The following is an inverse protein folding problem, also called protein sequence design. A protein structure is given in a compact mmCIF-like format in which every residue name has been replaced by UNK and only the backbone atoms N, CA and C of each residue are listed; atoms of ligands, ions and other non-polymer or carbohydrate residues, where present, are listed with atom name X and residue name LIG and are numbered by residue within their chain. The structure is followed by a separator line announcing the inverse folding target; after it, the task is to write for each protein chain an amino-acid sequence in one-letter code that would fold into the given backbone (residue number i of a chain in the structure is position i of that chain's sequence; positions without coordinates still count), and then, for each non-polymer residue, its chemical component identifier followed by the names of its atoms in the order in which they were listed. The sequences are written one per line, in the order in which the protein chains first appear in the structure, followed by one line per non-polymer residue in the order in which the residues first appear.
data_IF_932682646682
#
_entry.id   IF_932682646682
#
_cell.length_a   1.000
_cell.length_b   1.000
_cell.length_c   1.000
_cell.angle_alpha   90.00
_cell.angle_beta   90.00
_cell.angle_gamma   90.00
#
_symmetry.space_group_name_H-M   'P 1'
#
loop_
_entity.id
_entity.type
_entity.pdbx_description
1 polymer ?
#
# COMPACT_ATOMS: atom_id res chain seq x y z
N UNK A 1 -37.66 58.69 19.36
CA UNK A 1 -38.84 58.62 18.94
C UNK A 1 -38.91 57.15 18.51
N UNK A 2 -39.72 56.43 19.27
CA UNK A 2 -41.19 56.23 19.65
C UNK A 2 -41.57 55.44 18.31
N UNK A 3 -42.25 54.32 18.42
CA UNK A 3 -43.35 53.38 19.15
C UNK A 3 -43.42 52.38 19.06
N UNK A 4 -42.84 51.38 19.98
CA UNK A 4 -43.34 50.23 20.21
C UNK A 4 -45.47 49.59 19.82
N UNK A 5 -45.35 48.51 19.48
CA UNK A 5 -46.65 47.78 19.05
C UNK A 5 -46.74 46.36 19.26
N UNK A 6 -47.02 45.69 20.35
CA UNK A 6 -47.36 44.35 20.91
C UNK A 6 -49.07 44.31 20.89
N UNK A 7 -49.60 43.05 21.62
CA UNK A 7 -49.93 41.84 20.55
C UNK A 7 -51.28 41.62 20.64
N UNK A 8 -51.76 40.67 19.65
CA UNK A 8 -53.07 40.18 19.81
C UNK A 8 -53.37 38.00 20.36
N UNK A 9 -53.66 38.04 21.75
CA UNK A 9 -53.94 36.84 21.71
C UNK A 9 -55.74 36.51 21.44
N UNK A 10 -56.05 34.95 20.98
CA UNK A 10 -56.94 34.64 21.12
C UNK A 10 -57.30 33.29 21.71
N UNK A 11 -58.54 33.64 22.26
CA UNK A 11 -58.52 32.17 23.15
C UNK A 11 -59.95 31.47 22.74
N UNK A 12 -59.72 30.03 23.14
CA UNK A 12 -61.39 29.68 23.57
C UNK A 12 -61.53 28.92 22.27
N UNK A 13 -62.39 27.02 22.31
CA UNK A 13 -62.84 26.81 23.76
C UNK A 13 -63.10 24.97 23.76
N UNK A 14 -63.10 24.87 24.89
CA UNK A 14 -63.17 23.62 25.07
C UNK A 14 -64.66 23.08 24.82
N UNK A 15 -64.81 21.77 24.18
CA UNK A 15 -66.10 20.75 24.60
C UNK A 15 -66.10 19.51 24.90
N UNK A 16 -66.31 19.43 26.17
CA UNK A 16 -66.66 17.77 26.58
C UNK A 16 -68.21 17.51 25.67
N UNK A 17 -67.70 16.31 25.47
CA UNK A 17 -68.91 15.44 25.92
C UNK A 17 -68.60 13.83 26.14
N UNK A 18 -69.00 13.48 27.69
CA UNK A 18 -69.87 12.18 27.80
C UNK A 18 -69.06 10.93 27.88
N UNK A 19 -69.06 10.05 28.64
CA UNK A 19 -68.45 8.54 29.17
C UNK A 19 -69.81 7.76 28.54
N UNK A 20 -69.70 6.79 27.84
CA UNK A 20 -70.85 5.96 27.89
C UNK A 20 -69.83 4.40 28.25
N UNK A 21 -70.07 3.60 29.24
CA UNK A 21 -69.48 2.75 29.77
C UNK A 21 -69.90 1.40 29.31
N UNK A 22 -69.19 0.55 28.76
CA UNK A 22 -69.64 -1.06 28.09
C UNK A 22 -68.33 -1.78 28.93
N UNK A 23 -68.86 -2.47 30.02
CA UNK A 23 -68.51 -4.00 30.23
C UNK A 23 -67.35 -4.99 29.46
N UNK A 24 -66.23 -5.48 29.89
CA UNK A 24 -66.02 -6.23 29.20
C UNK A 24 -66.42 -7.55 28.75
N UNK A 25 -65.99 -8.42 28.28
CA UNK A 25 -66.48 -10.14 27.71
C UNK A 25 -65.53 -10.72 27.79
N UNK A 26 -65.59 -11.59 28.46
CA UNK A 26 -64.83 -12.44 28.91
C UNK A 26 -64.12 -13.28 27.69
N UNK A 27 -62.62 -13.13 27.66
CA UNK A 27 -62.00 -13.62 26.23
C UNK A 27 -61.42 -15.03 27.02
N UNK A 28 -61.53 -16.11 26.09
CA UNK A 28 -61.15 -17.16 26.72
C UNK A 28 -59.96 -17.58 26.30
N UNK A 29 -59.15 -17.84 27.50
CA UNK A 29 -57.54 -18.20 27.19
C UNK A 29 -57.10 -19.47 26.50
N UNK A 30 -56.59 -18.94 25.32
CA UNK A 30 -55.83 -19.86 24.17
C UNK A 30 -54.52 -20.45 24.82
N UNK A 31 -54.50 -22.05 25.23
CA UNK A 31 -53.06 -22.37 25.46
C UNK A 31 -51.83 -21.41 24.78
N UNK A 32 -50.82 -20.87 25.48
CA UNK A 32 -49.92 -20.71 25.07
C UNK A 32 -48.44 -22.01 24.31
N UNK A 33 -48.43 -21.73 23.48
CA UNK A 33 -47.50 -22.19 22.26
C UNK A 33 -46.11 -22.14 22.98
N UNK A 34 -45.63 -23.37 23.34
CA UNK A 34 -44.25 -23.46 23.78
C UNK A 34 -43.07 -22.87 22.64
N UNK A 35 -42.51 -21.46 22.63
CA UNK A 35 -41.59 -21.03 22.02
C UNK A 35 -40.44 -22.21 21.31
N UNK A 36 -40.11 -22.76 20.63
CA UNK A 36 -39.12 -22.98 20.17
C UNK A 36 -37.83 -22.57 20.12
N UNK A 37 -36.40 -23.09 20.89
CA UNK A 37 -35.20 -22.14 21.29
C UNK A 37 -34.62 -21.47 19.90
N UNK A 38 -34.77 -20.82 19.56
CA UNK A 38 -33.72 -19.83 18.84
C UNK A 38 -32.64 -20.42 18.63
N UNK A 39 -32.03 -20.74 17.07
CA UNK A 39 -31.15 -21.48 17.07
C UNK A 39 -29.49 -20.37 17.62
N UNK A 40 -28.60 -21.01 18.36
CA UNK A 40 -27.63 -20.43 18.69
C UNK A 40 -26.81 -20.41 17.31
N UNK A 41 -26.54 -18.87 17.59
CA UNK A 41 -25.52 -18.35 16.18
C UNK A 41 -24.10 -19.50 16.83
N UNK A 42 -24.19 -20.11 15.69
CA UNK A 42 -22.33 -20.79 15.57
C UNK A 42 -21.40 -19.87 15.35
N UNK A 43 -20.95 -19.62 16.26
CA UNK A 43 -19.69 -18.83 15.45
C UNK A 43 -19.32 -18.88 14.29
N UNK A 44 -19.40 -18.42 13.56
CA UNK A 44 -18.49 -18.35 12.19
C UNK A 44 -17.05 -18.90 12.07
N UNK A 45 -17.10 -20.40 11.60
CA UNK A 45 -15.49 -20.62 11.99
C UNK A 45 -15.25 -19.78 10.51
N UNK A 46 -13.48 -19.79 10.82
CA UNK A 46 -12.56 -18.85 10.20
C UNK A 46 -12.17 -19.66 9.36
N UNK A 47 -12.63 -19.12 7.86
CA UNK A 47 -13.04 -19.36 6.33
C UNK A 47 -11.27 -20.14 6.43
N UNK A 48 -11.54 -21.86 6.22
CA UNK A 48 -10.41 -22.50 5.90
C UNK A 48 -9.76 -21.70 5.32
N UNK A 49 -8.34 -22.37 5.30
CA UNK A 49 -6.99 -21.32 4.38
C UNK A 49 -7.50 -21.96 2.98
N UNK A 50 -7.67 -20.53 2.15
CA UNK A 50 -8.24 -20.77 0.80
C UNK A 50 -6.33 -20.77 0.43
N UNK A 51 -5.70 -21.88 -0.48
CA UNK A 51 -4.71 -21.41 -0.94
C UNK A 51 -4.44 -20.20 -1.66
N UNK A 52 -3.19 -19.74 -1.34
CA UNK A 52 -2.73 -18.20 -1.67
C UNK A 52 -3.18 -17.87 -3.17
N UNK A 53 -3.45 -16.54 -3.21
CA UNK A 53 -3.95 -16.25 -4.73
C UNK A 53 -2.99 -15.59 -5.17
N UNK A 54 -2.29 -16.69 -6.34
CA UNK A 54 -1.02 -15.76 -6.76
C UNK A 54 0.21 -16.91 -6.97
N UNK A 55 1.52 -16.42 -6.86
CA UNK A 55 2.77 -17.16 -7.05
C UNK A 55 2.69 -17.57 -5.85
N UNK A 56 4.05 -18.42 -5.66
CA UNK A 56 3.82 -19.36 -3.91
C UNK A 56 4.31 -18.18 -3.52
N UNK A 57 5.52 -17.16 -3.91
CA UNK A 57 6.09 -16.70 -2.93
C UNK A 57 5.42 -15.08 -2.50
N UNK A 58 4.55 -14.88 -3.08
CA UNK A 58 3.37 -13.59 -2.68
C UNK A 58 1.82 -14.38 -1.72
N UNK A 59 1.51 -13.94 -0.39
CA UNK A 59 0.70 -13.64 -0.12
C UNK A 59 -0.28 -12.46 0.10
N UNK A 60 -0.69 -12.21 -0.81
CA UNK A 60 -1.69 -10.87 -0.66
C UNK A 60 -2.43 -10.76 0.52
N UNK A 61 -2.53 -11.97 0.88
CA UNK A 61 -4.14 -12.21 1.92
C UNK A 61 -3.21 -12.24 3.41
N UNK A 62 -2.94 -12.03 3.30
CA UNK A 62 -1.26 -12.08 4.70
C UNK A 62 -2.50 -10.67 5.31
N UNK A 63 -2.14 -9.61 4.40
CA UNK A 63 -2.52 -7.41 4.75
C UNK A 63 -3.87 -7.93 5.86
N UNK A 64 -4.69 -9.18 5.40
CA UNK A 64 -6.09 -8.88 5.56
C UNK A 64 -5.86 -9.28 7.39
N UNK A 65 -5.17 -9.83 7.80
CA UNK A 65 -4.57 -10.41 9.14
C UNK A 65 -4.17 -9.45 9.67
N UNK A 66 -3.01 -8.75 9.45
CA UNK A 66 -1.91 -7.55 10.35
C UNK A 66 -2.86 -7.01 11.21
N UNK A 67 -2.53 -7.58 12.65
CA UNK A 67 -2.95 -6.98 14.06
C UNK A 67 -1.90 -4.91 13.77
N UNK A 68 -3.06 -4.15 13.10
CA UNK A 68 -2.89 -3.04 13.01
C UNK A 68 -2.50 -1.92 14.39
N UNK A 69 -1.33 -1.08 14.19
CA UNK A 69 -1.08 -0.37 15.79
C UNK A 69 -1.12 1.51 15.23
N UNK A 70 -1.50 1.86 15.93
CA UNK A 70 -1.57 3.46 15.78
C UNK A 70 -0.20 3.92 15.38
N UNK A 71 0.03 4.67 14.36
CA UNK A 71 0.87 5.58 13.65
C UNK A 71 1.87 4.24 12.80
N UNK A 72 1.18 2.77 12.73
CA UNK A 72 2.01 2.30 11.73
C UNK A 72 2.01 3.09 10.34
N UNK A 73 3.14 2.78 9.60
CA UNK A 73 3.49 3.03 8.41
C UNK A 73 3.08 2.30 7.23
N UNK A 74 3.00 2.59 6.27
CA UNK A 74 2.47 1.39 5.25
C UNK A 74 3.25 2.56 3.94
N UNK A 75 4.27 1.84 3.72
CA UNK A 75 5.20 2.19 2.31
C UNK A 75 4.64 1.36 1.06
N UNK A 76 3.45 1.59 0.22
CA UNK A 76 2.60 1.26 -0.11
C UNK A 76 3.23 1.39 -2.08
N UNK A 77 4.70 0.92 -2.62
CA UNK A 77 4.74 1.02 -3.71
C UNK A 77 4.67 0.13 -4.83
N UNK A 78 4.62 0.12 -6.28
CA UNK A 78 4.42 -0.53 -7.28
C UNK A 78 5.59 -1.04 -7.30
N UNK A 79 6.13 -2.47 -7.89
CA UNK A 79 7.19 -2.90 -8.17
C UNK A 79 8.46 -1.84 -9.38
N UNK A 80 9.69 -1.59 -8.91
CA UNK A 80 10.34 -0.73 -9.63
C UNK A 80 10.77 0.60 -9.87
N UNK A 81 9.36 1.36 -8.63
CA UNK A 81 9.20 3.03 -8.73
C UNK A 81 9.67 3.71 -7.49
N UNK A 82 10.77 2.78 -6.82
CA UNK A 82 11.41 3.43 -6.35
C UNK A 82 11.24 2.94 -4.77
N UNK A 83 10.60 1.59 -4.39
CA UNK A 83 10.24 0.89 -3.16
C UNK A 83 11.21 0.79 -2.30
N UNK A 84 12.77 0.38 -2.08
CA UNK A 84 13.57 0.23 -1.14
C UNK A 84 14.41 1.94 -0.95
N UNK A 85 14.27 2.78 -2.12
CA UNK A 85 14.56 4.20 -1.69
C UNK A 85 13.65 4.98 -0.63
N UNK A 86 12.55 4.52 -1.02
CA UNK A 86 11.19 5.31 -0.19
C UNK A 86 10.79 4.38 1.47
N UNK A 87 11.49 3.15 1.44
CA UNK A 87 11.95 2.11 2.64
C UNK A 87 12.67 2.84 3.21
N UNK A 88 13.99 2.85 2.81
CA UNK A 88 15.02 3.29 3.55
C UNK A 88 14.88 4.97 3.59
N UNK A 89 13.85 5.79 3.34
CA UNK A 89 13.70 7.36 3.64
C UNK A 89 13.03 7.24 4.84
N UNK A 90 12.28 6.22 5.10
CA UNK A 90 10.77 6.00 5.56
C UNK A 90 12.05 5.43 7.16
N UNK A 91 12.96 4.54 7.04
CA UNK A 91 13.64 3.76 8.06
C UNK A 91 14.59 5.17 8.72
N UNK A 92 15.24 6.03 7.92
CA UNK A 92 16.75 7.18 8.34
C UNK A 92 15.31 7.92 9.07
N UNK A 93 14.25 8.14 8.94
CA UNK A 93 13.51 9.01 9.31
C UNK A 93 13.10 9.03 10.54
N UNK A 94 12.81 7.61 10.90
CA UNK A 94 12.43 6.60 12.15
C UNK A 94 13.78 6.56 13.20
N UNK A 95 14.68 6.39 12.72
CA UNK A 95 16.04 6.13 13.42
C UNK A 95 16.71 7.62 13.49
N UNK A 96 16.22 8.54 13.01
CA UNK A 96 16.98 10.22 13.08
C UNK A 96 18.34 9.80 12.54
N UNK A 97 18.67 9.17 11.48
CA UNK A 97 20.08 9.12 10.71
C UNK A 97 20.60 7.75 11.55
N UNK A 98 20.55 6.56 11.41
CA UNK A 98 21.29 5.48 11.85
C UNK A 98 21.56 4.35 10.42
N UNK A 99 22.77 4.30 10.63
CA UNK A 99 23.62 4.05 8.84
C UNK A 99 23.68 2.29 9.51
N UNK A 100 23.65 1.98 10.85
CA UNK A 100 23.64 0.66 11.67
C UNK A 100 22.80 -0.39 11.48
N UNK A 101 21.75 -0.42 10.62
CA UNK A 101 20.65 -1.66 10.41
C UNK A 101 21.79 -2.54 9.29
N UNK A 102 21.53 -4.08 9.22
CA UNK A 102 22.03 -4.93 8.29
C UNK A 102 21.67 -5.03 7.73
N UNK A 103 19.98 -5.33 7.22
CA UNK A 103 18.98 -5.34 6.18
C UNK A 103 17.56 -4.62 6.13
N UNK A 104 17.33 -4.23 5.35
CA UNK A 104 16.33 -3.10 5.32
C UNK A 104 14.85 -4.14 5.69
N UNK A 105 14.86 -4.96 4.72
CA UNK A 105 14.10 -5.80 5.24
C UNK A 105 13.47 -6.59 6.20
N UNK A 106 14.08 -6.39 6.94
CA UNK A 106 13.88 -7.02 8.82
C UNK A 106 13.14 -5.32 9.23
N UNK A 107 13.96 -4.12 8.87
CA UNK A 107 13.68 -2.91 9.61
C UNK A 107 12.28 -2.61 8.65
N UNK A 108 11.94 -2.75 7.56
CA UNK A 108 10.28 -2.45 7.13
C UNK A 108 10.28 -3.53 6.00
N UNK A 109 9.24 -4.56 7.07
CA UNK A 109 9.33 -6.24 6.38
C UNK A 109 8.30 -6.03 4.88
N UNK A 110 8.71 -6.57 4.18
CA UNK A 110 7.49 -6.82 3.42
C UNK A 110 6.27 -7.74 3.17
N UNK A 111 5.48 -7.11 3.78
CA UNK A 111 3.98 -7.85 4.17
C UNK A 111 3.74 -9.30 3.17
N UNK A 112 3.69 -9.11 2.17
CA UNK A 112 3.39 -10.31 0.93
C UNK A 112 4.25 -11.09 0.56
N UNK A 113 5.23 -10.73 0.86
CA UNK A 113 6.11 -12.01 1.11
C UNK A 113 6.17 -12.72 1.80
N UNK A 114 6.35 -14.36 1.10
CA UNK A 114 6.40 -15.92 1.33
C UNK A 114 8.19 -15.47 1.20
N UNK A 115 8.80 -15.82 2.62
CA UNK A 115 10.11 -16.25 2.74
C UNK A 115 10.94 -17.62 2.10
N UNK A 116 9.72 -18.67 1.91
CA UNK A 116 10.14 -20.04 1.60
C UNK A 116 9.10 -20.62 1.81
N UNK A 117 8.74 -22.07 0.79
CA UNK A 117 7.65 -23.30 1.01
C UNK A 117 7.38 -23.54 2.58
N UNK A 118 8.14 -23.58 3.74
CA UNK A 118 8.32 -24.09 4.68
C UNK A 118 7.95 -22.77 5.92
N UNK A 119 7.63 -21.73 5.35
CA UNK A 119 7.69 -20.47 6.37
C UNK A 119 5.82 -20.50 6.41
N UNK A 120 5.22 -20.20 7.27
CA UNK A 120 3.35 -20.59 7.26
C UNK A 120 3.65 -18.79 7.75
N UNK A 121 2.07 -18.72 6.93
CA UNK A 121 1.36 -17.22 7.42
C UNK A 121 1.37 -16.99 8.96
N UNK A 122 0.63 -18.18 9.65
CA UNK A 122 0.97 -17.63 11.76
C UNK A 122 2.47 -17.31 11.97
N UNK A 123 3.56 -17.82 11.05
CA UNK A 123 4.95 -17.63 11.53
C UNK A 123 5.11 -16.32 11.32
N UNK A 124 4.91 -15.68 9.94
CA UNK A 124 4.86 -14.54 9.39
C UNK A 124 4.13 -13.37 10.42
N UNK A 125 2.94 -13.58 10.83
CA UNK A 125 1.87 -12.30 11.79
C UNK A 125 2.64 -12.50 12.99
N UNK A 126 3.44 -13.68 13.38
CA UNK A 126 3.90 -13.40 14.70
C UNK A 126 4.98 -12.72 14.26
N UNK A 127 5.80 -12.65 13.89
CA UNK A 127 6.95 -11.88 13.82
C UNK A 127 7.21 -10.84 13.57
N UNK A 128 5.53 -10.15 13.01
CA UNK A 128 5.21 -8.59 12.83
C UNK A 128 4.85 -8.12 13.77
N UNK A 129 3.84 -9.39 14.38
CA UNK A 129 3.53 -8.96 16.03
C UNK A 129 4.58 -8.77 17.04
N UNK A 130 5.65 -9.23 16.81
CA UNK A 130 6.80 -9.04 17.41
C UNK A 130 7.64 -7.64 17.96
N UNK A 131 7.38 -7.21 16.51
CA UNK A 131 8.29 -5.90 16.17
C UNK A 131 8.03 -5.15 17.66
N UNK A 132 9.24 -3.76 18.18
CA UNK A 132 9.30 -3.24 18.95
C UNK A 132 7.77 -2.37 19.19
N UNK A 133 7.37 -2.49 20.60
CA UNK A 133 5.98 -0.98 20.58
C UNK A 133 6.92 0.05 20.81
N UNK A 134 7.88 0.37 21.26
CA UNK A 134 8.59 1.39 21.77
C UNK A 134 8.51 2.50 20.16
N UNK A 135 8.36 1.83 19.08
CA UNK A 135 8.79 2.95 18.18
C UNK A 135 7.47 2.78 17.09
N UNK A 136 7.21 3.65 16.05
CA UNK A 136 6.10 3.04 14.63
C UNK A 136 6.86 1.39 14.39
N UNK A 137 5.98 0.94 13.49
CA UNK A 137 6.79 0.39 12.44
C UNK A 137 6.32 0.49 10.85
N UNK A 138 6.89 0.38 10.68
CA UNK A 138 6.54 0.45 8.52
C UNK A 138 6.87 -1.11 8.42
N UNK A 139 6.06 -0.77 7.39
CA UNK A 139 5.93 -2.23 6.23
C UNK A 139 5.96 -1.94 4.66
N UNK A 140 6.21 -2.36 3.76
CA UNK A 140 6.50 -2.11 2.45
C UNK A 140 5.29 -3.19 1.74
N UNK A 141 4.95 -2.61 0.95
CA UNK A 141 3.92 -3.96 0.00
C UNK A 141 3.96 -3.08 -1.17
N UNK A 142 3.49 -4.04 -2.52
CA UNK A 142 3.35 -3.90 -3.72
C UNK A 142 1.60 -3.68 -3.96
N UNK A 143 1.00 -4.00 -3.21
CA UNK A 143 -0.91 -3.94 -3.06
C UNK A 143 -1.27 -2.85 -3.32
N UNK A 144 -1.72 -2.03 -4.12
CA UNK A 144 -3.06 -1.07 -3.85
C UNK A 144 -4.33 -1.22 -2.71
N UNK A 145 -4.88 -0.25 -2.52
CA UNK A 145 -6.00 -0.27 -1.96
C UNK A 145 -6.93 -1.65 -2.48
N UNK A 146 -7.45 -2.52 -1.49
CA UNK A 146 -8.46 -4.25 -2.26
C UNK A 146 -7.78 -5.04 -1.47
N UNK A 147 -6.64 -5.46 -2.05
CA UNK A 147 -5.72 -6.58 -1.26
C UNK A 147 -5.44 -6.06 -0.15
N UNK A 148 -4.61 -4.49 -0.17
CA UNK A 148 -4.22 -4.16 1.04
C UNK A 148 -5.57 -3.11 1.91
N UNK A 149 -5.87 -3.90 3.02
CA UNK A 149 -7.01 -2.98 3.66
C UNK A 149 -6.47 -1.71 4.65
N UNK A 150 -6.92 -0.64 3.07
CA UNK A 150 -7.34 0.75 3.56
C UNK A 150 -7.84 1.06 4.77
N UNK A 151 -7.76 1.97 5.90
CA UNK A 151 -8.20 2.78 6.91
C UNK A 151 -8.11 3.81 6.49
N UNK A 152 -9.43 4.26 6.58
CA UNK A 152 -10.07 5.94 6.41
C UNK A 152 -9.22 6.47 7.52
N UNK A 153 -9.26 7.89 7.00
CA UNK A 153 -8.71 9.00 8.10
C UNK A 153 -9.76 8.72 9.41
N UNK A 154 -9.48 8.91 10.39
CA UNK A 154 -10.03 8.62 11.64
C UNK A 154 -10.43 7.39 12.29
N UNK A 155 -10.32 6.44 11.50
CA UNK A 155 -10.44 5.07 11.74
C UNK A 155 -8.99 4.50 12.93
N UNK A 156 -9.42 3.58 14.18
CA UNK A 156 -8.88 3.11 14.88
C UNK A 156 -8.12 1.22 14.69
N UNK A 157 -6.81 0.92 14.33
CA UNK A 157 -5.83 2.40 14.80
C UNK A 157 -5.73 3.08 13.65
N UNK A 158 -4.51 4.00 13.89
CA UNK A 158 -4.39 5.01 12.48
C UNK A 158 -3.54 4.37 11.87
N UNK A 159 -3.40 4.40 10.60
CA UNK A 159 -2.42 3.97 9.33
C UNK A 159 -2.45 4.84 8.68
N UNK A 160 -0.63 5.18 8.17
CA UNK A 160 -0.49 6.33 6.91
C UNK A 160 0.29 5.68 5.99
N UNK A 161 0.00 6.23 4.78
CA UNK A 161 0.12 5.23 3.26
C UNK A 161 1.58 6.81 2.84
N UNK A 162 2.27 5.90 2.98
CA UNK A 162 3.36 6.73 1.52
C UNK A 162 3.59 5.80 0.06
N UNK A 163 2.65 6.83 -0.50
CA UNK A 163 2.50 6.28 -1.81
C UNK A 163 3.66 6.52 -2.76
N UNK A 164 4.43 5.79 -3.44
CA UNK A 164 5.35 6.60 -4.55
C UNK A 164 4.91 5.64 -6.10
N UNK A 165 4.74 6.31 -7.46
CA UNK A 165 4.51 6.16 -8.60
C UNK A 165 5.74 6.44 -9.16
N UNK A 166 5.80 5.97 -10.87
CA UNK A 166 7.04 6.19 -11.29
C UNK A 166 6.52 6.06 -12.74
N UNK A 167 6.95 6.74 -14.02
CA UNK A 167 6.84 6.32 -15.45
C UNK A 167 6.92 5.02 -15.87
N UNK A 168 5.53 4.26 -16.39
CA UNK A 168 5.49 3.13 -16.45
C UNK A 168 6.61 2.73 -17.40
N UNK A 169 7.11 3.36 -18.35
CA UNK A 169 8.22 3.15 -19.47
C UNK A 169 9.60 2.67 -18.72
N UNK A 170 9.59 3.67 -17.51
CA UNK A 170 11.01 3.34 -16.81
C UNK A 170 10.84 2.36 -15.67
N UNK A 171 9.20 1.84 -15.21
CA UNK A 171 9.22 0.63 -14.65
C UNK A 171 9.68 -0.50 -15.09
N UNK A 172 8.88 -0.65 -16.64
CA UNK A 172 8.89 -1.74 -17.80
C UNK A 172 10.98 -1.66 -17.88
N UNK A 173 11.35 -0.71 -18.02
CA UNK A 173 12.81 -1.00 -18.50
C UNK A 173 13.68 -1.40 -17.23
N UNK A 174 13.01 -1.28 -16.25
CA UNK A 174 13.83 -1.59 -14.89
C UNK A 174 13.25 -2.82 -14.77
N UNK A 175 11.97 -3.35 -15.10
CA UNK A 175 11.39 -4.99 -14.87
C UNK A 175 12.33 -5.65 -15.36
N UNK A 176 13.33 -5.63 -16.77
CA UNK A 176 13.52 -6.68 -17.59
C UNK A 176 14.94 -6.75 -16.67
N UNK A 177 15.87 -5.96 -16.26
CA UNK A 177 16.89 -7.03 -16.00
C UNK A 177 17.06 -7.33 -13.90
N UNK A 178 16.00 -6.90 -13.60
CA UNK A 178 15.71 -7.64 -12.21
C UNK A 178 14.81 -8.82 -12.45
N UNK A 179 14.50 -9.12 -13.08
CA UNK A 179 13.63 -10.91 -13.16
C UNK A 179 14.70 -11.43 -14.04
N UNK A 180 15.58 -10.86 -14.71
CA UNK A 180 17.04 -11.55 -14.78
C UNK A 180 17.79 -11.84 -13.78
N UNK A 181 17.81 -10.97 -12.76
CA UNK A 181 19.05 -10.98 -11.81
C UNK A 181 18.33 -11.88 -10.75
N UNK A 182 17.12 -12.48 -11.00
CA UNK A 182 16.45 -13.43 -9.95
C UNK A 182 17.78 -15.00 -9.77
N UNK A 183 17.82 -15.04 -8.50
CA UNK A 183 18.95 -16.15 -8.21
C UNK A 183 18.39 -17.45 -8.85
N UNK A 184 19.24 -18.94 -9.51
CA UNK A 184 18.77 -19.81 -9.83
C UNK A 184 18.24 -20.59 -8.21
N UNK A 185 19.01 -20.43 -7.08
CA UNK A 185 18.27 -21.19 -5.98
C UNK A 185 16.59 -20.57 -5.43
N UNK A 186 16.50 -19.24 -6.40
CA UNK A 186 15.04 -18.60 -6.16
C UNK A 186 14.17 -19.70 -7.19
N UNK A 187 14.40 -19.67 -8.06
CA UNK A 187 13.58 -20.33 -9.42
C UNK A 187 13.88 -21.62 -9.00
N UNK A 188 14.53 -22.66 -8.50
CA UNK A 188 14.59 -24.30 -7.99
C UNK A 188 13.60 -23.88 -6.77
N UNK A 189 14.01 -22.95 -5.75
CA UNK A 189 12.79 -22.99 -4.12
C UNK A 189 11.31 -23.15 -4.64
N UNK A 190 11.33 -22.29 -5.47
CA UNK A 190 9.79 -22.15 -5.87
C UNK A 190 9.45 -23.37 -7.16
N UNK A 191 10.43 -23.64 -7.52
CA UNK A 191 9.48 -24.55 -8.65
C UNK A 191 9.53 -23.78 -10.40
N UNK A 192 9.46 -22.94 -10.18
CA UNK A 192 9.57 -22.03 -11.39
C UNK A 192 10.69 -21.97 -12.75
N UNK A 193 9.93 -22.68 -13.69
CA UNK A 193 11.36 -22.26 -14.50
C UNK A 193 11.56 -20.42 -15.40
N UNK A 194 12.53 -20.32 -15.21
CA UNK A 194 13.32 -18.91 -15.56
C UNK A 194 12.45 -18.46 -16.72
N UNK A 195 12.42 -19.53 -18.08
CA UNK A 195 11.87 -18.53 -18.90
C UNK A 195 10.43 -18.28 -18.73
N UNK A 196 9.43 -18.99 -17.99
CA UNK A 196 8.46 -17.96 -17.30
C UNK A 196 8.78 -16.04 -17.33
N UNK A 197 9.86 -15.85 -17.15
CA UNK A 197 10.04 -13.85 -16.89
C UNK A 197 10.96 -13.68 -17.28
N UNK A 198 12.02 -14.60 -17.48
CA UNK A 198 13.05 -14.32 -18.28
C UNK A 198 13.25 -14.62 -20.17
N UNK A 199 13.70 -13.32 -20.13
CA UNK A 199 13.78 -13.25 -22.07
C UNK A 199 14.95 -12.70 -22.34
N UNK A 200 15.72 -12.23 -23.39
CA UNK A 200 16.90 -12.42 -23.72
C UNK A 200 17.29 -10.58 -24.36
N UNK A 201 15.54 -10.17 -24.23
CA UNK A 201 16.00 -8.77 -24.64
C UNK A 201 14.55 -7.85 -24.20
N UNK A 202 14.50 -6.47 -23.97
CA UNK A 202 13.64 -5.84 -23.89
C UNK A 202 12.40 -6.35 -24.70
N UNK A 203 12.76 -6.46 -25.72
CA UNK A 203 11.17 -6.51 -26.46
C UNK A 203 10.63 -7.56 -26.24
N UNK A 204 11.21 -8.93 -26.75
CA UNK A 204 10.79 -10.10 -26.11
C UNK A 204 10.00 -10.33 -24.46
N UNK A 205 11.14 -9.41 -23.36
CA UNK A 205 9.90 -9.26 -22.11
C UNK A 205 9.29 -8.58 -22.19
N UNK A 206 9.03 -7.53 -22.94
CA UNK A 206 7.59 -6.58 -23.25
C UNK A 206 6.49 -7.20 -23.64
N UNK A 207 6.40 -8.10 -24.85
CA UNK A 207 5.68 -8.55 -25.38
C UNK A 207 4.88 -9.93 -24.88
N UNK A 208 5.98 -10.43 -24.65
CA UNK A 208 5.94 -12.03 -24.09
C UNK A 208 5.08 -12.14 -22.67
N UNK A 209 5.79 -11.30 -21.83
CA UNK A 209 5.58 -11.28 -20.21
C UNK A 209 5.22 -9.91 -19.52
N UNK A 210 5.47 -8.25 -20.24
CA UNK A 210 5.25 -7.22 -18.97
C UNK A 210 4.46 -6.45 -19.66
N UNK A 211 3.93 -6.83 -21.32
CA UNK A 211 2.61 -6.53 -21.88
C UNK A 211 1.08 -6.97 -21.01
N UNK A 212 0.92 -8.23 -20.50
CA UNK A 212 0.45 -8.56 -19.64
C UNK A 212 0.05 -8.84 -18.67
N UNK A 213 1.38 -8.90 -17.66
CA UNK A 213 1.48 -9.06 -16.63
C UNK A 213 1.90 -7.43 -15.33
N UNK A 214 2.87 -6.80 -16.32
CA UNK A 214 3.51 -6.10 -15.73
C UNK A 214 2.76 -4.37 -15.51
N UNK A 215 2.29 -4.18 -16.87
CA UNK A 215 1.85 -2.85 -17.21
C UNK A 215 0.37 -2.73 -16.60
N UNK A 216 -0.31 -3.97 -17.19
CA UNK A 216 -1.86 -3.27 -15.97
C UNK A 216 -1.74 -3.32 -14.75
N UNK A 217 -0.51 -4.42 -13.86
CA UNK A 217 -0.53 -4.02 -12.74
C UNK A 217 -0.06 -2.65 -12.34
N UNK A 218 0.65 -2.07 -12.74
CA UNK A 218 1.07 -0.67 -12.60
C UNK A 218 -0.30 0.60 -12.71
N UNK A 219 -0.42 0.32 -14.22
CA UNK A 219 -1.60 1.02 -13.83
C UNK A 219 -3.06 1.35 -13.28
N UNK A 220 -3.17 -0.18 -12.83
CA UNK A 220 -4.18 -0.84 -11.83
C UNK A 220 -4.05 -0.43 -10.39
N UNK A 221 -2.51 -0.02 -10.07
CA UNK A 221 -2.14 0.06 -8.84
C UNK A 221 -2.09 1.88 -8.76
N UNK A 222 -1.85 2.55 -9.87
CA UNK A 222 -2.26 4.29 -9.66
C UNK A 222 -4.16 4.85 -9.66
N UNK A 223 -4.53 3.80 -10.99
CA UNK A 223 -5.84 3.69 -10.44
C UNK A 223 -6.63 3.60 -9.15
N UNK A 224 -6.17 2.70 -8.21
CA UNK A 224 -6.65 2.36 -7.30
C UNK A 224 -6.42 3.28 -5.85
N UNK A 225 -5.03 4.20 -5.75
CA UNK A 225 -4.52 5.29 -5.06
C UNK A 225 -5.30 6.52 -5.55
N UNK A 226 -5.04 6.68 -6.72
CA UNK A 226 -5.64 8.47 -6.99
C UNK A 226 -7.19 8.89 -6.87
N UNK A 227 -8.39 7.88 -6.19
CA UNK A 227 -9.11 8.36 -5.53
C UNK A 227 -8.71 9.15 -4.24
N UNK A 228 -7.68 8.39 -3.56
CA UNK A 228 -7.21 9.08 -2.23
C UNK A 228 -6.09 10.12 -1.97
N UNK A 229 -5.78 10.64 -3.13
CA UNK A 229 -4.50 11.29 -3.41
C UNK A 229 -4.59 12.53 -2.66
N UNK A 230 -5.82 13.37 -2.29
CA UNK A 230 -5.95 14.12 -0.79
C UNK A 230 -6.56 13.62 0.30
N UNK A 231 -6.27 12.63 0.82
CA UNK A 231 -6.48 11.74 1.91
C UNK A 231 -5.68 12.57 3.21
N UNK A 232 -6.05 12.57 4.32
CA UNK A 232 -4.50 13.37 5.25
C UNK A 232 -3.84 12.02 6.02
N UNK A 233 -4.50 10.85 5.63
CA UNK A 233 -3.72 10.07 6.04
C UNK A 233 -2.68 9.31 4.37
N UNK A 234 -2.75 9.96 3.50
CA UNK A 234 -2.10 9.23 1.88
C UNK A 234 -1.06 10.57 1.56
N UNK A 235 0.17 10.36 1.37
CA UNK A 235 0.93 10.85 0.43
C UNK A 235 1.31 9.93 -0.72
N UNK A 236 0.59 10.95 -1.47
CA UNK A 236 0.91 10.11 -3.14
C UNK A 236 2.51 11.04 -3.84
N UNK A 237 3.57 10.47 -4.03
CA UNK A 237 4.79 11.38 -5.10
C UNK A 237 4.85 10.56 -5.77
N UNK A 238 5.30 11.09 -6.50
CA UNK A 238 6.32 10.93 -7.89
C UNK A 238 7.65 10.89 -7.76
N UNK A 239 8.15 9.50 -8.28
CA UNK A 239 9.69 9.35 -7.95
C UNK A 239 10.24 10.22 -9.14
N UNK A 240 10.14 10.93 -10.09
CA UNK A 240 11.04 11.86 -11.21
C UNK A 240 10.94 12.76 -10.24
N UNK A 241 9.96 13.49 -9.19
CA UNK A 241 10.36 14.29 -8.42
C UNK A 241 10.67 14.41 -6.96
N UNK A 242 10.34 13.12 -6.56
CA UNK A 242 11.50 12.93 -5.78
C UNK A 242 13.17 12.92 -5.47
N UNK A 243 13.52 12.14 -6.99
CA UNK A 243 14.58 12.46 -7.73
C UNK A 243 15.53 14.30 -8.28
N UNK A 244 14.53 14.70 -8.38
CA UNK A 244 14.56 16.21 -8.56
C UNK A 244 15.10 17.02 -7.29
N UNK A 245 14.24 16.90 -6.30
CA UNK A 245 14.42 17.12 -4.86
C UNK A 245 14.21 16.50 -3.97
N UNK A 246 15.42 15.84 -3.35
CA UNK A 246 15.34 14.80 -2.62
C UNK A 246 15.26 15.63 -1.24
N UNK A 247 16.00 16.43 -0.53
CA UNK A 247 16.05 17.31 0.60
C UNK A 247 14.44 17.49 0.49
N UNK A 248 13.81 18.23 -0.19
CA UNK A 248 12.56 18.96 0.06
C UNK A 248 11.57 17.65 -0.22
N UNK A 249 11.98 16.39 -0.86
CA UNK A 249 11.04 15.19 -0.52
C UNK A 249 10.98 14.38 0.80
N UNK A 250 12.66 14.26 1.22
CA UNK A 250 12.20 13.75 2.60
C UNK A 250 11.62 14.44 3.52
N UNK A 251 11.85 15.53 3.63
CA UNK A 251 11.35 16.57 4.49
C UNK A 251 9.66 16.77 4.57
N UNK A 252 9.18 16.75 3.29
CA UNK A 252 7.70 16.84 3.15
C UNK A 252 7.33 14.92 3.71
N UNK A 253 8.15 14.20 3.64
CA UNK A 253 7.55 12.65 4.17
C UNK A 253 7.78 12.79 6.03
N UNK A 254 8.81 13.76 5.58
CA UNK A 254 9.07 13.55 7.69
C UNK A 254 7.94 14.39 8.46
N UNK A 255 7.16 15.45 7.84
CA UNK A 255 6.23 16.20 7.69
C UNK A 255 4.73 15.37 7.68
N UNK A 256 4.72 14.56 7.08
CA UNK A 256 3.10 14.03 6.32
C UNK A 256 3.38 13.15 7.82
N UNK A 257 4.29 12.40 8.09
CA UNK A 257 4.69 11.15 8.71
C UNK A 257 4.48 11.77 10.59
N UNK A 258 4.85 13.20 10.58
CA UNK A 258 4.64 13.83 11.99
C UNK A 258 6.03 13.34 12.42
N UNK A 259 7.11 13.02 11.84
CA UNK A 259 8.35 12.27 12.49
C UNK A 259 9.17 14.24 12.61
N UNK A 260 9.66 14.03 13.61
CA UNK A 260 10.72 15.52 14.12
C UNK A 260 11.94 15.00 14.32
N UNK A 261 12.90 15.08 13.16
CA UNK A 261 14.34 15.04 13.43
C UNK A 261 14.72 16.14 14.02
N UNK A 262 15.77 15.96 15.13
CA UNK A 262 16.50 17.35 15.54
C UNK A 262 17.14 17.93 14.24
N UNK A 263 17.84 19.08 14.54
CA UNK A 263 18.91 19.45 13.02
C UNK A 263 19.77 18.73 12.90
N UNK A 264 20.15 18.31 14.07
CA UNK A 264 22.10 17.64 14.22
C UNK A 264 21.89 16.51 13.36
N UNK A 265 20.23 15.70 13.10
CA UNK A 265 20.24 15.03 12.31
C UNK A 265 20.01 14.42 10.58
N UNK A 266 19.31 15.58 10.52
CA UNK A 266 19.13 16.25 8.77
C UNK A 266 20.16 15.49 7.94
N UNK A 267 21.37 16.26 8.31
CA UNK A 267 22.63 15.90 7.67
C UNK A 267 22.78 14.57 7.32
N UNK A 268 22.37 13.46 8.21
CA UNK A 268 22.91 11.81 8.44
C UNK A 268 21.63 11.67 7.49
N UNK A 269 20.55 11.86 7.68
CA UNK A 269 19.19 11.55 7.20
C UNK A 269 19.17 11.51 5.34
N UNK A 270 20.18 13.00 5.51
CA UNK A 270 20.14 13.15 3.60
C UNK A 270 21.33 12.14 2.95
N UNK A 271 22.68 12.32 3.52
CA UNK A 271 23.24 11.57 3.29
C UNK A 271 22.95 9.68 3.49
N UNK A 272 22.18 9.11 4.36
CA UNK A 272 22.11 8.06 4.01
C UNK A 272 21.08 7.46 3.48
N UNK A 273 20.32 8.21 3.07
CA UNK A 273 19.22 8.37 1.68
C UNK A 273 19.61 8.82 0.38
N UNK A 274 20.97 9.62 0.26
CA UNK A 274 21.28 9.58 -0.79
C UNK A 274 21.62 8.10 -1.74
N UNK A 275 21.61 8.20 -3.40
CA UNK A 275 21.78 7.24 -4.09
C UNK A 275 23.33 6.91 -3.97
N UNK A 276 23.86 7.92 -3.77
CA UNK A 276 25.83 7.22 -3.33
C UNK A 276 26.15 6.39 -2.70
N UNK A 277 25.22 6.69 -1.57
CA UNK A 277 25.16 6.09 -0.32
C UNK A 277 24.82 4.36 -0.28
N UNK A 278 23.44 4.82 -1.18
CA UNK A 278 22.46 3.15 -0.97
C UNK A 278 23.51 2.61 -1.46
N UNK A 279 24.48 2.83 -2.72
CA UNK A 279 25.06 2.39 -3.87
C UNK A 279 26.58 1.59 -2.99
N UNK A 280 26.62 2.14 -2.17
CA UNK A 280 27.90 2.12 -1.76
C UNK A 280 27.97 1.26 -0.78
N UNK A 281 26.37 1.23 -0.33
CA UNK A 281 26.16 -0.12 0.84
C UNK A 281 24.80 -1.30 0.32
N UNK A 282 25.44 -1.15 -0.96
CA UNK A 282 24.48 -1.83 -1.07
C UNK A 282 23.32 -3.29 -0.94
N UNK A 283 24.21 -3.80 -0.17
CA UNK A 283 24.03 -5.09 0.72
C UNK A 283 23.00 -5.20 1.87
N UNK A 284 22.73 -3.65 2.27
CA UNK A 284 21.77 -3.68 3.06
C UNK A 284 20.40 -3.32 2.33
N UNK A 285 20.42 -3.25 1.39
CA UNK A 285 19.13 -3.79 0.61
C UNK A 285 18.85 -4.30 -0.25
N UNK A 286 19.46 -5.49 -0.19
CA UNK A 286 19.39 -7.24 -0.55
C UNK A 286 18.19 -7.70 0.53
N UNK A 287 17.69 -8.54 0.37
CA UNK A 287 16.75 -9.24 0.74
C UNK A 287 17.59 -10.05 1.54
N UNK A 288 18.50 -10.44 2.53
CA UNK A 288 18.93 -11.27 2.66
C UNK A 288 18.77 -12.45 3.55
N UNK A 289 18.09 -11.57 4.79
CA UNK A 289 17.77 -12.32 6.14
C UNK A 289 16.16 -12.49 5.95
N UNK A 290 15.55 -12.33 5.41
CA UNK A 290 14.02 -12.35 4.76
C UNK A 290 13.74 -13.65 4.28
N UNK A 291 14.17 -14.18 3.49
CA UNK A 291 14.30 -15.53 2.70
C UNK A 291 14.97 -16.13 3.04
N UNK A 292 14.31 -17.62 2.30
CA UNK A 292 15.27 -18.90 2.99
C UNK A 292 16.78 -19.25 2.10
N UNK A 293 16.57 -18.51 0.93
CA UNK A 293 17.53 -18.17 -0.55
C UNK A 293 17.64 -17.02 -0.61
N UNK A 294 18.96 -16.22 -1.23
CA UNK A 294 19.08 -15.14 -1.91
C UNK A 294 18.02 -15.29 -2.93
N UNK A 295 17.36 -13.88 -2.77
CA UNK A 295 16.03 -13.60 -4.19
C UNK A 295 17.13 -13.07 -5.58
N UNK A 296 18.22 -12.29 -5.48
CA UNK A 296 18.38 -11.84 -6.50
C UNK A 296 20.31 -11.71 -6.25
N UNK A 297 20.49 -11.87 -7.50
CA UNK A 297 22.12 -12.07 -7.69
C UNK A 297 22.67 -10.63 -6.67
N UNK A 298 23.55 -10.36 -5.91
CA UNK A 298 23.97 -9.33 -5.50
C UNK A 298 24.42 -7.48 -6.40
N UNK A 299 24.13 -7.03 -6.29
CA UNK A 299 24.00 -5.81 -6.44
C UNK A 299 23.10 -5.59 -7.47
N UNK A 300 21.97 -6.08 -7.66
CA UNK A 300 20.64 -6.26 -8.69
C UNK A 300 19.45 -4.87 -8.01
N UNK A 301 19.74 -5.15 -6.85
CA UNK A 301 18.49 -3.91 -6.06
C UNK A 301 19.07 -2.65 -6.34
N UNK A 302 20.33 -2.02 -6.44
CA UNK A 302 20.28 -0.29 -6.80
C UNK A 302 21.12 -0.52 -7.73
N UNK A 303 20.69 -0.14 -8.77
CA UNK A 303 21.21 -0.10 -10.24
C UNK A 303 21.46 1.22 -10.80
N UNK A 304 20.63 1.62 -11.27
CA UNK A 304 20.97 3.00 -12.25
C UNK A 304 20.36 4.49 -11.30
N UNK A 305 19.38 4.12 -10.46
CA UNK A 305 18.77 5.77 -10.50
C UNK A 305 18.60 6.77 -10.78
N UNK A 306 18.18 6.35 -12.18
CA UNK A 306 18.13 7.32 -13.71
C UNK A 306 16.65 7.59 -13.61
N UNK A 307 16.34 9.14 -14.22
CA UNK A 307 15.02 9.43 -14.48
C UNK A 307 14.99 9.84 -16.29
N UNK A 308 14.36 9.00 -16.77
CA UNK A 308 14.46 9.83 -18.62
C UNK A 308 15.07 8.82 -19.26
N UNK A 309 15.79 7.66 -19.02
CA UNK A 309 16.70 6.70 -19.41
C UNK A 309 16.06 5.17 -20.12
N UNK A 310 14.98 5.37 -20.19
CA UNK A 310 13.84 3.47 -20.65
C UNK A 310 14.40 4.09 -21.95
N UNK A 311 14.59 4.33 -22.69
CA UNK A 311 14.88 4.25 -24.31
C UNK A 311 16.63 3.59 -24.32
N UNK A 312 17.23 3.57 -23.02
CA UNK A 312 19.01 3.02 -23.23
C UNK A 312 18.70 1.49 -22.68
N UNK A 313 17.56 0.94 -22.18
CA UNK A 313 17.38 -0.07 -21.43
C UNK A 313 16.12 -0.94 -22.26
N UNK A 314 16.30 -0.27 -23.73
CA UNK A 314 15.37 -0.92 -24.85
C UNK A 314 14.31 -0.63 -25.12
N UNK A 315 13.42 0.41 -24.12
CA UNK A 315 11.61 0.92 -24.79
C UNK A 315 11.90 2.05 -25.83
N UNK A 316 11.27 1.49 -27.02
CA UNK A 316 11.16 1.73 -28.10
C UNK A 316 9.69 3.10 -28.34
N UNK A 317 9.60 3.50 -29.27
CA UNK A 317 8.62 4.70 -29.77
C UNK A 317 6.89 3.84 -29.74
N UNK A 318 7.23 2.51 -30.16
CA UNK A 318 6.50 1.32 -30.85
C UNK A 318 5.58 1.23 -29.04
N UNK A 319 6.65 0.54 -28.20
CA UNK A 319 6.51 0.53 -27.18
C UNK A 319 6.25 1.01 -26.35
N UNK A 320 6.02 2.32 -25.98
CA UNK A 320 5.82 3.43 -25.19
C UNK A 320 4.10 3.66 -25.71
N UNK A 321 4.31 3.75 -27.13
CA UNK A 321 2.64 4.05 -27.27
C UNK A 321 1.87 3.02 -27.15
N UNK A 322 2.52 1.69 -27.09
CA UNK A 322 1.58 0.65 -26.50
C UNK A 322 0.97 0.38 -25.67
N UNK A 323 2.28 1.08 -24.44
CA UNK A 323 1.72 0.80 -23.14
C UNK A 323 1.59 1.93 -22.89
N UNK A 324 1.18 3.54 -23.25
CA UNK A 324 0.48 4.39 -22.98
C UNK A 324 -0.92 3.83 -23.99
N UNK A 325 -1.28 3.52 -24.74
CA UNK A 325 -2.85 2.96 -24.79
C UNK A 325 -3.63 1.84 -24.07
N UNK A 326 -2.89 1.13 -23.48
CA UNK A 326 -3.27 0.50 -22.21
C UNK A 326 -3.27 0.77 -21.19
N UNK A 327 -2.54 1.71 -20.54
CA UNK A 327 -2.99 2.47 -19.63
C UNK A 327 -4.13 3.14 -19.74
N UNK A 328 -4.22 3.97 -20.60
CA UNK A 328 -5.58 4.98 -20.94
C UNK A 328 -6.68 3.98 -20.73
N UNK A 329 -6.46 2.62 -21.54
CA UNK A 329 -8.18 1.71 -21.37
C UNK A 329 -8.14 1.29 -19.56
N UNK A 330 -6.82 1.52 -18.62
CA UNK A 330 -7.07 0.98 -17.00
C UNK A 330 -7.47 2.26 -16.57
N UNK A 331 -6.30 3.14 -16.69
CA UNK A 331 -6.57 4.81 -15.82
C UNK A 331 -7.35 5.59 -16.41
N UNK A 332 -8.44 5.91 -16.36
CA UNK A 332 -9.54 6.56 -17.37
C UNK A 332 -9.52 7.52 -16.98
N UNK A 333 -8.79 8.21 -15.53
CA UNK A 333 -9.14 9.65 -14.98
C UNK A 333 -7.57 10.01 -16.19
N UNK A 334 -7.89 11.12 -16.68
CA UNK A 334 -6.87 11.70 -17.77
C UNK A 334 -5.84 12.65 -17.00
N UNK A 335 -6.07 13.29 -15.86
CA UNK A 335 -5.36 13.94 -14.67
C UNK A 335 -4.29 13.10 -14.31
N UNK A 336 -5.19 11.56 -13.83
CA UNK A 336 -4.22 10.59 -13.32
C UNK A 336 -3.08 10.19 -13.93
N UNK A 337 -3.66 9.60 -15.54
CA UNK A 337 -2.85 9.58 -16.86
C UNK A 337 -1.62 10.61 -16.66
N UNK A 338 -1.74 11.68 -17.06
CA UNK A 338 -0.78 12.70 -17.11
C UNK A 338 0.23 12.58 -15.80
N UNK A 339 -0.15 12.45 -14.77
CA UNK A 339 0.37 12.59 -13.57
C UNK A 339 1.43 11.35 -13.40
N UNK A 340 1.20 10.00 -14.08
CA UNK A 340 1.80 9.04 -13.90
C UNK A 340 3.05 9.02 -14.74
N UNK A 341 2.87 9.71 -15.87
CA UNK A 341 4.17 9.71 -16.34
C UNK A 341 4.81 10.80 -16.53
N UNK A 342 4.86 11.70 -16.09
CA UNK A 342 5.08 13.39 -15.25
C UNK A 342 5.57 13.71 -14.93
N UNK A 343 5.21 13.11 -13.22
CA UNK A 343 5.04 13.92 -12.18
C UNK A 343 4.05 15.37 -12.08
N UNK A 344 4.76 15.94 -10.98
CA UNK A 344 4.84 17.49 -10.60
C UNK A 344 3.76 17.74 -9.54
N UNK A 345 3.11 18.60 -9.68
CA UNK A 345 1.98 18.91 -8.58
C UNK A 345 0.90 18.28 -8.57
N UNK A 346 -0.19 17.68 -7.53
CA UNK A 346 -1.11 16.68 -7.68
C UNK A 346 -2.05 17.68 -8.02
N UNK A 347 -2.99 17.28 -9.39
CA UNK A 347 -4.45 18.54 -9.50
C UNK A 347 -5.46 18.34 -8.36
N UNK A 348 -5.92 18.69 -8.52
CA UNK A 348 -7.12 19.28 -7.64
C UNK A 348 -7.92 18.17 -7.37
#
# INVERSE_FOLDING_TARGET
MTRKHAPRRRKVATRKKARVSKQPRARKKTPARKAKPAPKKTAARAPADEPPRGPGWIDVDIQRRVKWRDGDIVVSVPVKSGTTWTMNIVHQLREGGDPDFEDLYVEVPWLELVPGPSVTREQRLAKLERMPRGRRRAFKTHSPPGPLPYRAPGASPDVRYVVVVRNPDEVLASMHPFVAAHSDAWFELWHTPREVFVRPDFHSFYYDVAQQAFAPMIFGFVAAWWPLRGRPNVLLLHFADMKRDHDGSVRTIAEFLGLRPRPEQWPAILEYTSFGWMKANERKFEIQTAAEVPILDSGAMVRKGKVGAAHEDGVTPAISADTARLGREILTDAAAFEWCYRGGPLPD
#
